data_IF_612616502684
#
_entry.id   IF_612616502684
#
_cell.length_a   1.000
_cell.length_b   1.000
_cell.length_c   1.000
_cell.angle_alpha   90.00
_cell.angle_beta   90.00
_cell.angle_gamma   90.00
#
_symmetry.space_group_name_H-M   'P 1'
#
loop_
_entity.id
_entity.type
_entity.pdbx_description
1 polymer ?
#
# COMPACT_ATOMS: atom_id res chain seq x y z
N UNK A 1 -0.21 -7.37 11.44
CA UNK A 1 -0.27 -6.29 12.06
C UNK A 1 0.01 -4.54 10.79
N UNK A 2 -0.77 -4.05 10.80
CA UNK A 2 -0.53 -2.76 10.11
C UNK A 2 0.92 -1.96 10.31
N UNK A 3 1.40 -1.41 9.34
CA UNK A 3 2.98 -0.62 9.22
C UNK A 3 2.55 -0.19 8.24
N UNK A 4 2.97 1.32 7.97
CA UNK A 4 3.42 2.33 7.21
C UNK A 4 4.26 1.77 6.34
N UNK A 5 4.26 1.63 5.16
CA UNK A 5 5.36 0.76 3.84
C UNK A 5 5.42 1.63 2.43
N UNK A 6 6.49 1.86 2.14
CA UNK A 6 6.28 2.67 1.11
C UNK A 6 5.67 1.53 -0.17
N UNK A 7 5.06 1.16 -0.79
CA UNK A 7 4.72 -0.20 -1.62
C UNK A 7 4.11 1.12 -2.98
N UNK A 8 3.89 0.00 -4.15
CA UNK A 8 3.36 0.95 -5.22
C UNK A 8 1.68 1.12 -5.32
N UNK A 9 1.34 2.48 -5.64
CA UNK A 9 -0.06 2.78 -5.28
C UNK A 9 -0.68 3.34 -6.68
N UNK A 10 -0.10 2.75 -7.98
CA UNK A 10 -1.22 3.18 -8.93
C UNK A 10 -2.54 2.20 -9.26
N UNK A 11 -3.58 3.17 -9.64
CA UNK A 11 -4.87 2.62 -9.83
C UNK A 11 -5.64 3.00 -8.13
N UNK A 12 -4.91 3.52 -7.31
CA UNK A 12 -5.49 3.66 -5.99
C UNK A 12 -5.31 5.24 -5.75
N UNK A 13 -6.29 5.91 -4.85
CA UNK A 13 -6.21 7.38 -4.46
C UNK A 13 -6.57 8.13 -5.76
N UNK A 14 -6.89 7.35 -7.00
CA UNK A 14 -6.61 8.66 -8.30
C UNK A 14 -5.57 8.25 -8.74
N UNK A 15 -4.46 8.14 -8.43
CA UNK A 15 -3.49 8.00 -9.10
C UNK A 15 -2.72 6.85 -10.33
N UNK A 16 -2.49 7.66 -11.14
CA UNK A 16 -2.58 6.93 -12.75
C UNK A 16 -0.86 6.34 -12.80
N UNK A 17 -0.23 6.99 -12.49
CA UNK A 17 1.29 7.06 -12.66
C UNK A 17 2.14 5.53 -11.56
N UNK A 18 3.13 5.16 -12.08
CA UNK A 18 3.79 4.02 -11.45
C UNK A 18 4.23 5.00 -10.19
N UNK A 19 4.08 5.46 -9.08
CA UNK A 19 4.66 5.64 -8.04
C UNK A 19 4.77 4.82 -6.65
N UNK A 20 6.06 4.78 -5.56
CA UNK A 20 5.38 4.62 -4.32
C UNK A 20 5.56 6.09 -3.15
N UNK A 21 4.52 5.43 -2.47
CA UNK A 21 3.84 6.09 -1.36
C UNK A 21 3.46 5.30 0.08
N UNK A 22 4.06 6.12 0.87
CA UNK A 22 3.93 4.97 2.45
C UNK A 22 2.43 5.31 2.75
N UNK A 23 1.86 3.99 2.68
CA UNK A 23 0.21 3.61 3.54
C UNK A 23 0.37 2.85 3.89
N UNK A 24 -0.60 2.83 4.91
CA UNK A 24 -0.79 1.47 5.89
C UNK A 24 -1.10 0.29 5.29
N UNK A 25 -0.24 -0.66 5.30
CA UNK A 25 -0.17 -1.92 4.52
C UNK A 25 -0.50 -2.94 5.77
N UNK A 26 -0.75 -4.24 5.53
CA UNK A 26 -0.68 -5.47 6.30
C UNK A 26 0.40 -6.32 5.61
N UNK A 27 1.31 -7.02 6.69
CA UNK A 27 2.71 -7.79 6.17
C UNK A 27 2.19 -9.01 7.03
N UNK A 28 2.49 -10.08 6.00
CA UNK A 28 2.89 -11.79 6.42
C UNK A 28 4.05 -12.43 5.88
N UNK A 29 4.18 -13.49 6.01
CA UNK A 29 5.45 -14.02 6.11
C UNK A 29 5.88 -13.87 4.43
N UNK A 30 5.09 -13.97 3.69
CA UNK A 30 5.48 -13.67 1.97
C UNK A 30 5.29 -11.94 1.90
N UNK A 31 5.78 -10.45 2.50
CA UNK A 31 5.72 -9.43 2.58
C UNK A 31 4.30 -8.79 2.54
N UNK A 32 3.72 -7.66 1.79
CA UNK A 32 2.30 -6.93 1.56
C UNK A 32 1.51 -7.90 1.14
N UNK A 33 0.80 -8.48 2.25
CA UNK A 33 -0.69 -9.17 1.90
C UNK A 33 -1.83 -8.76 1.51
N UNK A 34 -1.51 -6.97 2.17
CA UNK A 34 -3.35 -6.29 1.64
C UNK A 34 -2.40 -4.71 2.30
N UNK A 35 -3.34 -3.84 1.24
CA UNK A 35 -2.89 -2.26 1.26
C UNK A 35 -3.78 -2.30 2.16
N UNK A 36 -4.18 -1.12 3.03
CA UNK A 36 -5.38 -0.67 3.43
C UNK A 36 -5.89 0.32 2.96
N UNK A 37 -6.94 0.30 2.65
CA UNK A 37 -7.73 1.74 1.80
C UNK A 37 -8.55 1.99 3.40
N UNK A 38 -8.36 3.69 3.55
CA UNK A 38 -9.46 4.18 4.68
C UNK A 38 -10.44 4.88 3.78
N UNK A 39 -11.13 4.68 4.03
CA UNK A 39 -12.55 5.33 3.54
C UNK A 39 -12.74 6.69 3.70
#
# INVERSE_FOLDING_TARGET
RVHPISTMVKGMYGIKDDVFLSVPCVLGYHGITDVVMMT
#
